data_IF_510405327659
#
_entry.id   IF_510405327659
#
_cell.length_a   1.000
_cell.length_b   1.000
_cell.length_c   1.000
_cell.angle_alpha   90.00
_cell.angle_beta   90.00
_cell.angle_gamma   90.00
#
_symmetry.space_group_name_H-M   'P 1'
#
loop_
_entity.id
_entity.type
_entity.pdbx_description
1 polymer ?
#
# COMPACT_ATOMS: atom_id res chain seq x y z
N UNK A 1 6.82 -47.67 -72.95
CA UNK A 1 8.15 -46.40 -72.48
C UNK A 1 6.85 -46.30 -71.25
N UNK A 2 7.39 -47.07 -70.00
CA UNK A 2 6.26 -46.67 -68.75
C UNK A 2 7.17 -46.32 -68.18
N UNK A 3 6.96 -44.65 -67.11
CA UNK A 3 7.54 -44.17 -66.39
C UNK A 3 6.87 -43.88 -64.82
N UNK A 4 7.36 -44.89 -63.95
CA UNK A 4 6.40 -44.60 -62.78
C UNK A 4 6.82 -43.59 -62.16
N UNK A 5 6.09 -42.85 -60.78
CA UNK A 5 6.19 -42.34 -60.06
C UNK A 5 5.83 -43.01 -58.95
N UNK A 6 7.01 -42.96 -58.26
CA UNK A 6 6.90 -43.14 -56.86
C UNK A 6 6.70 -41.92 -56.04
N UNK A 7 5.63 -41.91 -55.34
CA UNK A 7 4.54 -41.24 -54.73
C UNK A 7 5.43 -40.67 -52.94
N UNK A 8 6.45 -40.26 -52.39
CA UNK A 8 7.08 -40.77 -51.27
C UNK A 8 6.54 -39.84 -50.42
N UNK A 9 5.62 -40.80 -48.73
CA UNK A 9 4.81 -39.83 -48.25
C UNK A 9 5.86 -39.50 -46.90
N UNK A 10 5.54 -38.24 -46.93
CA UNK A 10 6.64 -37.74 -46.01
C UNK A 10 5.95 -37.50 -44.46
N UNK A 11 6.15 -38.27 -43.54
CA UNK A 11 5.94 -38.27 -42.41
C UNK A 11 5.88 -36.98 -41.36
N UNK A 12 5.64 -36.38 -41.45
CA UNK A 12 6.00 -34.97 -40.22
C UNK A 12 5.70 -35.62 -38.63
N UNK A 13 6.57 -35.72 -38.11
CA UNK A 13 6.53 -36.23 -37.30
C UNK A 13 6.60 -34.64 -36.29
N UNK A 14 5.47 -34.15 -35.49
CA UNK A 14 5.40 -32.71 -34.59
C UNK A 14 5.94 -33.38 -33.41
N UNK A 15 7.40 -33.26 -33.05
CA UNK A 15 7.61 -33.17 -31.41
C UNK A 15 7.21 -32.28 -30.65
N UNK A 16 6.28 -31.98 -30.09
CA UNK A 16 5.80 -31.25 -29.27
C UNK A 16 7.13 -31.37 -27.61
N UNK A 17 7.73 -30.45 -27.78
CA UNK A 17 8.19 -29.72 -26.67
C UNK A 17 7.71 -28.98 -25.52
N UNK A 18 7.45 -29.90 -24.67
CA UNK A 18 6.82 -29.46 -23.36
C UNK A 18 8.00 -28.47 -23.02
N UNK A 19 8.05 -27.39 -23.08
CA UNK A 19 8.68 -26.12 -22.25
C UNK A 19 8.16 -26.54 -20.77
N UNK A 20 8.83 -27.23 -19.78
CA UNK A 20 8.54 -27.24 -18.47
C UNK A 20 8.93 -25.99 -17.77
N UNK A 21 8.52 -24.73 -17.77
CA UNK A 21 8.44 -23.61 -17.31
C UNK A 21 8.98 -23.96 -15.60
N UNK A 22 10.33 -24.32 -15.57
CA UNK A 22 11.23 -24.51 -13.93
C UNK A 22 11.65 -23.18 -13.75
N UNK A 23 10.93 -22.44 -12.83
CA UNK A 23 10.34 -21.41 -12.14
C UNK A 23 12.13 -21.77 -11.06
N UNK A 24 12.39 -20.66 -10.46
CA UNK A 24 13.76 -20.80 -9.94
C UNK A 24 13.94 -22.06 -8.78
N UNK A 25 14.51 -22.63 -8.48
CA UNK A 25 14.90 -23.95 -7.80
C UNK A 25 14.84 -23.42 -6.57
N UNK A 26 13.57 -24.25 -5.89
CA UNK A 26 13.86 -24.62 -4.51
C UNK A 26 14.41 -23.49 -3.04
N UNK A 27 13.28 -22.90 -3.20
CA UNK A 27 12.90 -23.22 -1.21
C UNK A 27 11.77 -24.27 -0.97
N UNK A 28 12.32 -25.57 -0.66
CA UNK A 28 11.08 -26.28 -0.03
C UNK A 28 9.63 -25.61 0.75
N UNK A 29 8.66 -26.21 0.10
CA UNK A 29 7.28 -25.80 0.45
C UNK A 29 8.06 -25.83 2.54
N UNK A 30 7.74 -25.33 3.61
CA UNK A 30 7.75 -25.56 4.45
C UNK A 30 6.93 -26.05 4.62
N UNK A 31 6.21 -27.20 4.97
CA UNK A 31 4.90 -27.68 5.72
C UNK A 31 4.41 -27.30 7.14
N UNK A 32 3.49 -26.79 6.96
CA UNK A 32 3.27 -26.63 8.69
C UNK A 32 3.39 -27.59 9.31
N UNK A 33 3.81 -27.39 11.03
CA UNK A 33 3.64 -27.97 12.15
C UNK A 33 2.92 -28.76 12.64
N UNK A 34 3.24 -30.11 13.18
CA UNK A 34 1.94 -30.76 12.99
C UNK A 34 1.08 -30.04 14.74
N UNK A 35 -0.13 -30.62 14.61
CA UNK A 35 -0.70 -29.76 15.71
C UNK A 35 -2.29 -29.99 14.90
N UNK A 36 -3.28 -29.94 16.34
CA UNK A 36 -4.78 -29.84 16.37
C UNK A 36 -5.42 -29.28 14.95
N UNK A 37 -4.95 -28.18 15.06
CA UNK A 37 -5.32 -27.23 13.75
C UNK A 37 -5.13 -26.97 12.66
N UNK A 38 -3.15 -27.90 11.90
CA UNK A 38 -3.13 -27.99 10.87
C UNK A 38 -4.28 -28.37 9.72
N UNK A 39 -4.46 -29.46 9.92
CA UNK A 39 -5.92 -29.52 8.43
C UNK A 39 -6.65 -28.49 8.20
N UNK A 40 -6.92 -27.95 9.55
CA UNK A 40 -8.00 -26.39 9.09
C UNK A 40 -7.22 -25.22 8.49
N UNK A 41 -5.78 -24.87 8.88
CA UNK A 41 -4.60 -24.11 8.67
C UNK A 41 -4.67 -24.17 6.87
N UNK A 42 -4.56 -25.64 6.80
CA UNK A 42 -4.01 -26.32 5.41
C UNK A 42 -4.99 -25.88 4.22
N UNK A 43 -6.54 -25.95 4.66
CA UNK A 43 -7.87 -26.28 4.03
C UNK A 43 -8.33 -24.73 4.04
N UNK A 44 -8.11 -23.93 5.07
CA UNK A 44 -9.34 -22.78 4.97
C UNK A 44 -8.04 -21.50 4.89
N UNK A 45 -6.99 -21.71 5.09
CA UNK A 45 -5.49 -20.32 4.99
C UNK A 45 -4.84 -20.44 3.37
N UNK A 46 -4.63 -21.67 3.20
CA UNK A 46 -3.60 -21.64 1.83
C UNK A 46 -4.74 -21.92 0.50
N UNK A 47 -5.92 -22.38 0.58
CA UNK A 47 -6.84 -21.43 -0.82
C UNK A 47 -6.76 -20.44 -1.61
N UNK A 48 -6.27 -19.51 -0.59
CA UNK A 48 -5.87 -18.10 -1.43
C UNK A 48 -4.31 -17.78 -1.52
N UNK A 49 -3.87 -18.19 -1.17
CA UNK A 49 -2.41 -17.72 -0.32
C UNK A 49 -1.40 -18.91 -0.56
N UNK A 50 0.21 -18.78 -0.38
CA UNK A 50 0.95 -19.99 -0.40
C UNK A 50 1.13 -20.25 1.81
N UNK A 51 1.14 -21.17 1.88
CA UNK A 51 1.85 -21.33 3.07
C UNK A 51 3.00 -20.75 4.02
N UNK A 52 3.71 -20.34 3.13
CA UNK A 52 4.89 -19.24 3.09
C UNK A 52 4.44 -17.90 3.49
N UNK A 53 3.40 -17.13 3.73
CA UNK A 53 2.53 -16.24 4.23
C UNK A 53 2.37 -16.40 5.40
N UNK A 54 1.84 -17.68 6.20
CA UNK A 54 2.28 -18.16 7.58
C UNK A 54 3.27 -18.37 8.19
N UNK A 55 3.74 -19.22 7.25
CA UNK A 55 5.70 -19.67 8.08
C UNK A 55 6.91 -18.90 8.20
N UNK A 56 6.51 -17.89 7.32
CA UNK A 56 7.51 -16.88 7.34
C UNK A 56 7.09 -15.63 8.10
N UNK A 57 6.02 -15.33 8.56
CA UNK A 57 5.47 -14.60 9.90
C UNK A 57 5.76 -15.11 11.35
N UNK A 58 5.26 -14.06 12.21
CA UNK A 58 5.35 -14.89 13.67
C UNK A 58 4.61 -13.10 14.29
N UNK A 59 3.61 -13.78 15.00
CA UNK A 59 2.43 -12.33 15.92
C UNK A 59 2.56 -12.57 17.13
N UNK A 60 2.34 -12.26 18.03
CA UNK A 60 1.41 -12.33 19.82
C UNK A 60 0.32 -13.02 19.00
N UNK A 61 -0.15 -14.05 20.20
CA UNK A 61 -1.63 -14.34 20.11
C UNK A 61 -2.53 -13.16 19.67
N UNK A 62 -2.38 -12.23 20.68
CA UNK A 62 -3.56 -10.94 19.97
C UNK A 62 -3.02 -10.65 18.34
N UNK A 63 -2.31 -10.77 18.04
CA UNK A 63 -2.18 -10.15 16.73
C UNK A 63 -2.74 -11.33 15.81
N UNK A 64 -2.45 -12.18 15.75
CA UNK A 64 -3.01 -13.58 15.78
C UNK A 64 -4.08 -14.11 15.39
N UNK A 65 -4.96 -13.41 17.03
CA UNK A 65 -6.85 -13.81 16.41
C UNK A 65 -7.04 -12.63 15.53
N UNK A 66 -6.54 -11.42 15.76
CA UNK A 66 -7.53 -10.73 15.10
C UNK A 66 -6.81 -10.84 13.36
N UNK A 67 -6.14 -11.39 13.18
CA UNK A 67 -5.57 -12.14 11.64
C UNK A 67 -6.47 -12.98 11.16
N UNK A 68 -6.55 -13.53 12.39
CA UNK A 68 -7.63 -14.73 11.69
C UNK A 68 -8.85 -14.28 11.78
N UNK A 69 -9.88 -13.50 12.54
CA UNK A 69 -10.40 -12.88 12.72
C UNK A 69 -10.96 -11.84 11.40
N UNK A 70 -9.81 -11.19 10.71
CA UNK A 70 -9.73 -10.34 8.97
C UNK A 70 -9.68 -11.83 8.14
N UNK A 71 -8.82 -12.75 8.22
CA UNK A 71 -9.32 -13.53 7.01
C UNK A 71 -10.42 -14.15 7.01
N UNK A 72 -10.91 -14.59 7.99
CA UNK A 72 -12.32 -15.22 7.81
C UNK A 72 -13.35 -14.35 7.97
N UNK A 73 -13.57 -12.95 7.97
CA UNK A 73 -14.09 -11.94 7.10
C UNK A 73 -13.66 -11.61 5.91
N UNK A 74 -12.32 -11.77 4.98
CA UNK A 74 -12.28 -12.07 3.44
C UNK A 74 -12.62 -13.21 3.19
N UNK A 75 -13.28 -13.91 3.53
CA UNK A 75 -13.89 -15.87 2.99
C UNK A 75 -13.19 -16.92 3.17
N UNK A 76 -12.16 -16.77 4.35
CA UNK A 76 -11.76 -18.01 4.97
C UNK A 76 -12.26 -18.60 5.73
N UNK A 77 -12.93 -20.07 5.61
CA UNK A 77 -13.69 -21.08 6.11
C UNK A 77 -13.11 -21.49 7.07
N UNK A 78 -13.13 -21.05 8.39
CA UNK A 78 -12.34 -20.91 9.91
C UNK A 78 -14.08 -21.50 10.80
N UNK A 79 -14.28 -22.24 10.86
CA UNK A 79 -15.70 -22.31 12.22
C UNK A 79 -15.97 -21.38 13.28
N UNK A 80 -16.64 -21.15 13.45
CA UNK A 80 -16.79 -19.91 14.62
C UNK A 80 -16.19 -20.53 16.32
N UNK A 81 -16.56 -21.99 16.41
CA UNK A 81 -16.26 -22.94 17.75
C UNK A 81 -14.40 -22.97 17.29
N UNK A 82 -14.23 -23.02 16.42
CA UNK A 82 -12.81 -23.58 15.98
C UNK A 82 -11.43 -22.22 16.21
N UNK A 83 -11.93 -20.93 15.60
CA UNK A 83 -10.87 -20.14 15.49
C UNK A 83 -10.23 -20.10 17.26
N UNK A 84 -10.17 -20.11 17.75
CA UNK A 84 -9.42 -20.11 18.79
C UNK A 84 -8.31 -20.88 19.22
N UNK A 85 -8.95 -22.99 18.72
CA UNK A 85 -7.78 -23.68 18.25
C UNK A 85 -7.10 -23.30 17.22
N UNK A 86 -7.50 -22.56 15.88
CA UNK A 86 -6.55 -21.80 15.04
C UNK A 86 -5.66 -20.99 15.91
N UNK A 87 -5.90 -20.05 16.25
CA UNK A 87 -5.23 -18.77 17.19
C UNK A 87 -4.25 -19.29 17.88
N UNK A 88 -4.42 -20.00 18.75
CA UNK A 88 -3.62 -20.94 19.46
C UNK A 88 -2.11 -22.01 18.72
N UNK A 89 -2.88 -22.45 18.33
CA UNK A 89 -1.87 -22.78 17.33
C UNK A 89 -1.14 -22.44 16.55
N UNK A 90 -1.16 -21.06 15.48
CA UNK A 90 -0.69 -20.04 14.74
C UNK A 90 0.40 -19.44 16.12
N UNK A 91 0.19 -19.01 17.18
CA UNK A 91 0.61 -18.57 18.16
C UNK A 91 1.71 -19.30 18.85
N UNK A 92 1.58 -20.46 18.66
CA UNK A 92 2.84 -21.05 19.27
C UNK A 92 3.65 -22.20 18.32
N UNK A 93 3.49 -22.00 17.20
CA UNK A 93 4.21 -22.59 16.01
C UNK A 93 4.91 -21.26 15.07
N UNK A 94 4.17 -20.28 15.27
CA UNK A 94 4.76 -19.15 14.71
C UNK A 94 4.51 -17.84 15.84
N UNK A 95 5.11 -18.23 16.59
CA UNK A 95 5.14 -16.65 18.06
C UNK A 95 5.56 -15.27 17.05
N UNK A 96 5.41 -14.46 18.04
CA UNK A 96 6.40 -13.31 17.92
C UNK A 96 7.54 -13.15 17.14
N UNK A 97 8.36 -12.63 16.30
CA UNK A 97 9.53 -12.54 15.60
C UNK A 97 10.39 -11.61 16.88
N UNK A 98 11.21 -11.51 17.18
CA UNK A 98 12.37 -10.40 17.13
C UNK A 98 11.97 -9.26 16.74
N UNK A 99 11.19 -8.14 17.07
CA UNK A 99 10.47 -7.25 16.82
C UNK A 99 11.36 -6.10 17.04
N UNK A 100 11.99 -4.91 16.49
CA UNK A 100 13.01 -3.74 16.97
C UNK A 100 12.19 -3.03 17.81
N UNK A 101 12.72 -2.47 19.02
CA UNK A 101 11.92 -1.88 20.01
C UNK A 101 11.87 -0.30 19.33
N UNK A 102 11.26 0.36 19.65
CA UNK A 102 11.09 1.92 19.31
C UNK A 102 12.16 2.39 19.85
N UNK A 103 12.83 3.24 19.20
CA UNK A 103 13.35 4.79 19.44
C UNK A 103 12.61 6.22 19.54
N UNK A 104 12.35 6.54 21.00
CA UNK A 104 11.36 7.67 21.08
C UNK A 104 12.82 8.89 21.20
N UNK A 105 12.34 9.80 20.37
CA UNK A 105 13.26 10.95 20.26
C UNK A 105 12.59 12.39 20.88
N UNK A 106 12.97 12.55 22.01
CA UNK A 106 12.40 13.51 22.62
C UNK A 106 12.19 14.94 21.75
N UNK A 107 11.40 16.26 21.67
CA UNK A 107 11.51 17.70 21.32
C UNK A 107 10.63 17.93 21.90
N UNK A 108 10.13 19.65 20.87
CA UNK A 108 9.59 20.80 21.77
C UNK A 108 7.80 20.10 21.47
N UNK A 109 7.76 20.00 19.94
CA UNK A 109 6.70 20.01 18.95
C UNK A 109 5.49 18.74 20.00
N UNK A 110 4.41 19.21 20.57
CA UNK A 110 3.04 18.16 21.10
C UNK A 110 2.33 17.58 20.02
N UNK A 111 2.25 16.19 20.16
CA UNK A 111 0.78 15.32 19.80
C UNK A 111 -0.25 14.98 20.66
N UNK A 112 -1.08 14.62 20.58
CA UNK A 112 -2.14 13.81 20.90
C UNK A 112 -2.87 13.09 19.93
N UNK A 113 -3.83 11.71 20.11
CA UNK A 113 -4.09 10.72 19.58
C UNK A 113 -5.45 10.94 19.56
N UNK A 114 -6.41 10.51 18.54
CA UNK A 114 -7.24 10.41 18.80
C UNK A 114 -7.45 8.55 17.78
N UNK A 115 -8.05 7.91 17.87
CA UNK A 115 -8.06 6.49 17.28
C UNK A 115 -9.84 6.20 17.36
N UNK A 116 -10.29 5.26 16.19
CA UNK A 116 -11.79 4.75 16.11
C UNK A 116 -11.28 3.34 15.06
N UNK A 117 -12.06 3.21 16.47
CA UNK A 117 -11.90 1.61 15.32
C UNK A 117 -13.33 0.93 14.49
N UNK A 118 -12.95 0.70 12.80
CA UNK A 118 -13.45 0.53 11.96
C UNK A 118 -14.33 -0.45 12.52
N UNK A 119 -15.91 -0.01 12.17
CA UNK A 119 -17.17 -0.81 12.36
C UNK A 119 -17.14 -2.91 12.15
N UNK A 120 -16.99 -2.71 11.11
CA UNK A 120 -16.42 -4.20 10.10
C UNK A 120 -15.13 -4.71 10.52
N UNK A 121 -14.84 -5.77 11.03
CA UNK A 121 -14.19 -6.33 11.70
C UNK A 121 -13.04 -6.65 10.50
N UNK A 122 -11.49 -7.24 10.48
CA UNK A 122 -11.11 -7.59 9.61
C UNK A 122 -11.31 -6.53 8.62
N UNK A 123 -11.42 -5.19 8.64
CA UNK A 123 -11.56 -4.11 7.58
C UNK A 123 -10.07 -4.32 6.47
N UNK A 124 -9.40 -4.01 7.46
CA UNK A 124 -7.83 -3.67 7.41
C UNK A 124 -7.80 -2.19 6.74
N UNK A 125 -8.51 -1.04 7.34
CA UNK A 125 -7.67 0.30 6.79
C UNK A 125 -6.50 0.42 6.16
N UNK A 126 -6.28 0.66 4.96
CA UNK A 126 -5.25 1.34 4.09
C UNK A 126 -4.53 2.09 4.02
N UNK A 127 -5.49 2.95 3.47
CA UNK A 127 -5.31 4.45 2.97
C UNK A 127 -6.36 5.67 3.56
N UNK A 128 -5.83 6.21 4.52
CA UNK A 128 -6.79 7.62 5.25
C UNK A 128 -6.39 8.91 4.47
N UNK A 129 -8.06 9.41 4.15
CA UNK A 129 -8.03 10.66 3.31
C UNK A 129 -8.88 11.43 4.36
N UNK A 130 -8.03 12.90 4.66
CA UNK A 130 -9.35 14.06 5.08
C UNK A 130 -9.81 14.92 3.87
N UNK A 131 -10.76 15.01 4.05
CA UNK A 131 -11.99 15.47 3.10
C UNK A 131 -12.18 16.89 3.46
N UNK A 132 -12.55 17.82 2.61
CA UNK A 132 -12.86 19.31 2.18
C UNK A 132 -13.68 20.18 3.37
N UNK A 133 -14.60 18.89 3.70
CA UNK A 133 -15.85 19.04 4.21
C UNK A 133 -15.87 18.87 5.98
N UNK A 134 -14.14 18.38 6.53
CA UNK A 134 -13.63 17.96 7.35
C UNK A 134 -14.10 16.39 8.08
N UNK A 135 -14.22 15.90 7.24
CA UNK A 135 -14.66 14.02 7.70
C UNK A 135 -13.44 13.55 7.15
N UNK A 136 -13.18 12.52 8.11
CA UNK A 136 -11.94 11.38 7.70
C UNK A 136 -12.90 10.18 6.87
N UNK A 137 -11.80 9.85 6.02
CA UNK A 137 -12.09 8.29 5.55
C UNK A 137 -10.72 7.54 5.67
N UNK A 138 -11.09 6.30 4.99
CA UNK A 138 -9.95 5.16 5.14
C UNK A 138 -10.91 4.02 3.83
N UNK A 139 -9.99 3.20 3.22
CA UNK A 139 -10.09 2.32 2.55
C UNK A 139 -9.86 1.07 3.04
N UNK A 140 -11.10 0.37 3.51
CA UNK A 140 -11.40 -0.94 4.12
C UNK A 140 -11.26 -1.93 3.18
N UNK A 141 -9.68 -2.54 2.64
CA UNK A 141 -9.03 -3.10 1.64
C UNK A 141 -10.04 -4.56 1.72
N UNK A 142 -9.63 -5.08 2.83
CA UNK A 142 -10.50 -6.62 2.73
C UNK A 142 -12.17 -6.77 3.05
N UNK A 143 -12.18 -5.86 4.14
CA UNK A 143 -13.62 -6.08 3.87
C UNK A 143 -14.58 -4.88 2.69
N UNK A 144 -13.94 -4.76 1.46
CA UNK A 144 -14.46 -3.91 0.32
C UNK A 144 -15.15 -2.78 0.82
N UNK A 145 -15.24 -1.74 1.73
CA UNK A 145 -15.72 -1.01 2.22
C UNK A 145 -15.17 0.70 2.12
N UNK A 146 -15.51 1.38 1.90
CA UNK A 146 -15.09 2.95 1.91
C UNK A 146 -15.73 3.35 3.05
N UNK A 147 -14.83 3.79 4.72
CA UNK A 147 -15.59 4.26 5.88
C UNK A 147 -14.85 5.78 6.02
N UNK A 148 -16.43 6.46 6.46
CA UNK A 148 -16.43 7.96 6.49
C UNK A 148 -16.71 7.99 8.29
N UNK A 149 -15.83 8.63 8.46
CA UNK A 149 -15.24 8.93 10.01
C UNK A 149 -15.76 10.70 10.52
N UNK A 150 -17.16 10.71 11.03
CA UNK A 150 -17.48 12.04 11.56
C UNK A 150 -16.73 12.29 13.23
N UNK A 151 -15.29 13.43 12.97
CA UNK A 151 -14.90 13.42 14.35
C UNK A 151 -15.19 14.37 14.90
N UNK A 152 -16.51 15.10 14.95
CA UNK A 152 -17.30 15.16 15.78
C UNK A 152 -18.55 14.69 16.42
N UNK A 153 -18.69 14.02 15.99
CA UNK A 153 -19.90 12.29 16.66
C UNK A 153 -19.50 11.47 16.99
N UNK A 154 -18.17 11.08 16.56
CA UNK A 154 -17.22 10.12 16.64
C UNK A 154 -17.82 8.48 15.86
N UNK A 155 -19.10 8.81 15.03
CA UNK A 155 -19.63 7.75 14.30
C UNK A 155 -19.22 7.68 12.93
N UNK A 156 -19.26 6.58 12.52
CA UNK A 156 -18.50 5.82 11.61
C UNK A 156 -19.90 5.28 10.60
N UNK A 157 -19.25 5.85 9.07
CA UNK A 157 -20.71 5.20 8.25
C UNK A 157 -19.35 4.51 7.12
N UNK A 158 -20.35 2.99 6.49
CA UNK A 158 -19.15 2.75 5.37
C UNK A 158 -20.17 2.42 4.68
N UNK A 159 -19.94 2.99 3.36
CA UNK A 159 -20.41 2.62 1.82
C UNK A 159 -19.75 1.39 1.06
N UNK A 160 -20.23 0.61 0.68
CA UNK A 160 -19.54 -0.91 0.06
C UNK A 160 -19.52 -0.23 -1.85
N UNK A 161 -18.69 -0.71 -2.33
CA UNK A 161 -18.42 -0.54 -3.35
C UNK A 161 -19.29 -1.76 -4.40
N UNK A 162 -19.98 -1.23 -5.41
CA UNK A 162 -20.82 -2.49 -6.53
C UNK A 162 -19.96 -4.15 -6.63
N UNK A 163 -18.97 -3.58 -7.15
CA UNK A 163 -18.73 -5.04 -7.68
C UNK A 163 -17.52 -5.39 -6.31
N UNK A 164 -17.59 -6.77 -6.12
CA UNK A 164 -17.49 -7.74 -4.89
C UNK A 164 -16.25 -7.62 -4.96
N UNK A 165 -15.52 -7.44 -3.89
CA UNK A 165 -13.97 -7.93 -3.35
C UNK A 165 -13.17 -6.91 -4.42
N UNK A 166 -13.46 -5.92 -3.73
CA UNK A 166 -12.65 -4.71 -5.45
C UNK A 166 -11.13 -4.56 -4.50
N UNK A 167 -11.32 -4.33 -3.13
CA UNK A 167 -10.35 -3.77 -2.64
C UNK A 167 -9.91 -2.67 -2.35
N UNK A 168 -10.82 -1.51 -1.78
CA UNK A 168 -10.27 -0.29 -2.05
C UNK A 168 -8.74 -0.20 -1.16
N UNK A 169 -8.03 0.88 -1.99
CA UNK A 169 -6.66 1.05 -1.51
C UNK A 169 -6.48 2.49 -1.99
N UNK A 170 -5.86 3.29 -2.54
CA UNK A 170 -5.66 4.41 -2.39
C UNK A 170 -7.09 5.04 -2.67
N UNK A 171 -6.77 5.73 -2.18
CA UNK A 171 -7.81 7.24 -2.03
C UNK A 171 -7.46 8.92 -2.33
N UNK A 172 -8.23 9.31 -3.07
CA UNK A 172 -8.10 10.73 -2.99
C UNK A 172 -9.59 11.35 -3.33
N UNK A 173 -10.07 12.76 -2.92
CA UNK A 173 -10.90 13.47 -3.08
C UNK A 173 -11.09 14.40 -4.33
N UNK A 174 -12.02 14.76 -5.04
CA UNK A 174 -12.02 15.55 -6.40
C UNK A 174 -12.27 16.69 -6.10
N UNK A 175 -12.49 18.07 -6.47
CA UNK A 175 -13.26 19.14 -6.27
C UNK A 175 -14.17 19.08 -5.95
N UNK A 176 -15.39 18.30 -6.54
CA UNK A 176 -16.27 18.09 -6.06
C UNK A 176 -17.11 17.63 -4.89
N UNK A 177 -16.15 16.81 -3.98
CA UNK A 177 -15.89 16.04 -3.00
C UNK A 177 -16.48 14.87 -2.96
N UNK A 178 -16.44 14.13 -4.30
CA UNK A 178 -16.37 12.77 -4.98
C UNK A 178 -15.16 11.97 -4.21
N UNK A 179 -15.21 10.98 -3.81
CA UNK A 179 -14.12 9.97 -3.10
C UNK A 179 -13.93 9.35 -4.28
N UNK A 180 -12.37 9.13 -4.76
CA UNK A 180 -12.08 8.21 -5.91
C UNK A 180 -11.22 7.19 -5.14
N UNK A 181 -10.99 5.61 -5.68
CA UNK A 181 -10.60 5.02 -4.77
C UNK A 181 -9.82 4.24 -5.79
N UNK A 182 -8.78 3.04 -5.75
CA UNK A 182 -7.91 2.47 -6.39
C UNK A 182 -8.70 1.14 -6.08
N UNK A 183 -9.68 0.33 -7.27
CA UNK A 183 -10.29 -0.91 -6.97
C UNK A 183 -8.59 -2.03 -6.79
N UNK A 184 -7.64 -2.08 -6.21
CA UNK A 184 -6.46 -3.24 -6.27
C UNK A 184 -6.81 -4.30 -6.78
N UNK A 185 -7.94 -5.21 -6.54
CA UNK A 185 -8.25 -6.47 -6.77
C UNK A 185 -9.00 -6.72 -7.88
N UNK A 186 -9.30 -5.69 -8.56
CA UNK A 186 -10.28 -5.93 -9.81
C UNK A 186 -9.58 -5.14 -11.10
N UNK A 187 -8.97 -4.15 -10.88
CA UNK A 187 -8.14 -3.54 -12.00
C UNK A 187 -9.16 -2.57 -12.66
N UNK A 188 -9.82 -1.37 -11.75
CA UNK A 188 -10.85 -0.21 -12.44
C UNK A 188 -10.22 0.54 -11.06
N UNK A 189 -10.81 2.17 -11.32
CA UNK A 189 -10.96 3.31 -10.80
C UNK A 189 -12.04 3.49 -10.49
N UNK A 190 -12.36 3.21 -8.60
CA UNK A 190 -13.90 3.55 -8.77
C UNK A 190 -13.84 4.99 -8.01
N UNK A 191 -15.13 5.53 -8.30
CA UNK A 191 -15.81 7.09 -7.64
C UNK A 191 -17.01 6.80 -6.63
N UNK A 192 -16.80 7.47 -5.57
CA UNK A 192 -18.27 7.37 -5.06
C UNK A 192 -18.53 8.81 -4.44
N UNK A 193 -19.82 9.29 -4.87
CA UNK A 193 -20.35 10.47 -4.63
C UNK A 193 -21.05 10.03 -3.36
N UNK A 194 -20.79 11.09 -1.88
CA UNK A 194 -21.16 10.52 -0.74
C UNK A 194 -22.04 11.07 -0.11
N UNK A 195 -22.88 12.27 -1.35
CA UNK A 195 -24.12 12.21 -1.28
C UNK A 195 -24.97 11.37 -1.01
N UNK A 196 -25.16 10.85 -2.50
CA UNK A 196 -26.14 10.19 -2.62
C UNK A 196 -25.38 8.59 -2.63
N UNK A 197 -24.24 8.31 -2.29
CA UNK A 197 -23.90 6.66 -2.00
C UNK A 197 -23.72 6.22 -3.61
N UNK A 198 -23.98 6.70 -4.41
CA UNK A 198 -23.88 6.07 -5.92
C UNK A 198 -22.26 6.15 -5.96
N UNK A 199 -21.97 4.84 -6.56
CA UNK A 199 -20.26 4.83 -7.01
C UNK A 199 -20.35 4.83 -8.87
N UNK A 200 -19.33 4.49 -9.72
CA UNK A 200 -18.77 4.66 -10.59
C UNK A 200 -18.20 4.26 -11.22
N UNK A 201 -17.62 3.00 -11.87
CA UNK A 201 -16.61 2.35 -11.72
C UNK A 201 -15.90 2.65 -13.38
N UNK A 202 -14.68 3.15 -13.85
CA UNK A 202 -13.70 3.35 -15.04
C UNK A 202 -13.01 2.14 -14.57
N UNK A 203 -13.27 1.33 -15.55
CA UNK A 203 -12.40 -0.37 -15.88
C UNK A 203 -11.17 -0.25 -16.53
N UNK A 204 -10.10 -0.45 -16.39
CA UNK A 204 -8.82 -0.10 -16.76
C UNK A 204 -8.37 -1.38 -17.84
N UNK A 205 -7.77 -1.07 -18.71
CA UNK A 205 -7.34 -1.68 -19.85
C UNK A 205 -7.05 -3.29 -19.87
N UNK A 206 -7.08 -4.45 -20.50
CA UNK A 206 -6.60 -5.64 -20.01
C UNK A 206 -5.38 -5.89 -19.78
N UNK A 207 -4.80 -6.58 -18.45
CA UNK A 207 -3.52 -6.66 -18.33
C UNK A 207 -2.90 -5.13 -17.07
N UNK A 208 -4.43 -4.19 -17.16
CA UNK A 208 -3.35 -3.44 -15.81
C UNK A 208 -4.21 -3.87 -14.72
N UNK A 209 -3.01 -4.76 -13.57
CA UNK A 209 -3.62 -5.14 -12.64
C UNK A 209 -3.00 -4.48 -11.31
N UNK A 210 -3.58 -4.17 -10.44
CA UNK A 210 -3.06 -4.08 -9.01
C UNK A 210 -2.92 -1.97 -9.07
N UNK A 211 -4.08 -1.47 -9.43
CA UNK A 211 -4.14 -0.21 -9.51
C UNK A 211 -3.65 0.41 -8.01
N UNK A 212 -2.78 1.36 -7.45
CA UNK A 212 -2.28 0.95 -6.56
C UNK A 212 -2.79 2.45 -5.62
N UNK A 213 -2.10 3.72 -5.80
CA UNK A 213 -2.02 5.25 -5.45
C UNK A 213 -2.37 6.09 -6.46
N UNK A 214 -3.77 6.84 -6.12
CA UNK A 214 -4.20 7.63 -7.11
C UNK A 214 -4.24 8.99 -6.11
N UNK A 215 -3.81 10.02 -7.47
CA UNK A 215 -3.60 11.66 -6.78
C UNK A 215 -4.36 12.19 -8.02
N UNK A 216 -5.26 13.74 -7.88
CA UNK A 216 -5.26 14.97 -9.30
C UNK A 216 -4.11 15.27 -8.99
N UNK A 217 -3.55 15.81 -10.55
CA UNK A 217 -3.39 17.19 -10.55
C UNK A 217 -4.02 18.58 -10.61
N UNK A 218 -3.34 19.40 -10.57
CA UNK A 218 -4.02 21.01 -10.70
C UNK A 218 -4.48 20.89 -12.15
N UNK A 219 -5.30 20.00 -13.08
CA UNK A 219 -5.96 20.39 -13.93
C UNK A 219 -6.96 19.15 -13.73
N UNK A 220 -7.08 19.00 -12.99
CA UNK A 220 -8.22 17.59 -12.16
C UNK A 220 -8.18 16.05 -13.53
N UNK A 221 -6.98 16.01 -13.73
CA UNK A 221 -6.40 14.60 -13.82
C UNK A 221 -6.41 13.88 -12.66
N UNK A 222 -6.63 12.82 -12.86
CA UNK A 222 -6.45 11.21 -12.01
C UNK A 222 -5.27 10.45 -12.57
N UNK A 223 -3.99 10.73 -12.04
CA UNK A 223 -3.07 9.91 -11.78
C UNK A 223 -3.33 8.86 -11.10
N UNK A 224 -2.60 7.55 -11.39
CA UNK A 224 -2.28 6.76 -10.86
C UNK A 224 -1.43 5.21 -10.85
N UNK A 225 -0.61 4.80 -10.54
CA UNK A 225 0.45 3.95 -10.42
C UNK A 225 -0.52 2.72 -10.27
N UNK A 226 -0.30 1.60 -11.23
CA UNK A 226 0.05 0.29 -11.65
C UNK A 226 0.50 -0.72 -11.20
N UNK A 227 0.77 -0.94 -9.70
CA UNK A 227 1.88 -1.87 -9.06
C UNK A 227 1.90 -2.89 -9.89
N UNK A 228 1.26 -4.03 -10.28
CA UNK A 228 1.25 -5.22 -10.31
C UNK A 228 1.38 -5.46 -12.37
N UNK A 229 0.90 -4.31 -12.81
CA UNK A 229 1.43 -4.28 -14.10
C UNK A 229 2.31 -3.34 -15.01
N UNK A 230 3.67 -3.01 -13.87
CA UNK A 230 4.67 -2.09 -14.21
C UNK A 230 4.63 -0.59 -14.90
N UNK A 231 3.07 -0.30 -14.49
CA UNK A 231 2.84 0.95 -15.37
C UNK A 231 2.66 1.83 -14.40
N UNK A 232 2.18 3.35 -15.12
CA UNK A 232 1.49 4.56 -14.90
C UNK A 232 0.38 4.67 -15.42
N UNK A 233 -0.39 5.07 -14.98
CA UNK A 233 -1.89 5.84 -15.85
C UNK A 233 -2.51 7.20 -15.36
N UNK A 234 -2.81 7.61 -16.58
CA UNK A 234 -4.13 8.90 -16.29
C UNK A 234 -5.71 8.76 -16.48
N UNK A 235 -6.33 8.82 -16.03
CA UNK A 235 -7.71 8.73 -16.37
C UNK A 235 -8.09 10.47 -16.18
N UNK A 236 -8.97 10.73 -17.36
CA UNK A 236 -9.44 12.54 -17.27
C UNK A 236 -10.85 12.14 -17.01
N UNK A 237 -11.48 12.59 -15.63
CA UNK A 237 -12.79 12.39 -15.28
C UNK A 237 -13.85 13.05 -16.20
N UNK A 238 -13.80 13.73 -17.02
CA UNK A 238 -14.84 14.64 -17.68
C UNK A 238 -14.87 13.76 -18.93
N UNK A 239 -14.20 13.01 -19.57
CA UNK A 239 -14.26 11.85 -20.50
C UNK A 239 -14.20 10.30 -20.84
N UNK A 240 -13.59 10.36 -19.42
CA UNK A 240 -13.35 8.73 -19.14
C UNK A 240 -12.21 8.23 -19.62
N UNK A 241 -11.31 8.72 -20.46
CA UNK A 241 -10.43 8.59 -21.39
C UNK A 241 -8.96 8.11 -20.38
N UNK A 242 -8.75 6.75 -20.65
CA UNK A 242 -7.78 5.82 -19.67
C UNK A 242 -6.34 5.94 -20.57
N UNK A 243 -5.36 6.37 -20.32
CA UNK A 243 -4.08 5.86 -20.96
C UNK A 243 -2.93 5.70 -19.96
N UNK A 244 -2.31 4.38 -20.35
CA UNK A 244 -1.73 4.04 -19.58
C UNK A 244 -0.33 3.93 -20.40
N UNK A 245 1.30 3.64 -19.50
CA UNK A 245 2.61 3.69 -20.06
C UNK A 245 3.23 2.83 -19.07
N UNK A 246 4.35 2.13 -19.87
CA UNK A 246 5.16 1.03 -18.92
C UNK A 246 6.35 1.85 -18.00
N UNK A 247 6.17 1.52 -16.88
CA UNK A 247 7.56 2.09 -16.33
C UNK A 247 8.80 1.57 -17.12
N UNK A 248 9.87 2.09 -17.33
CA UNK A 248 10.98 1.62 -18.15
C UNK A 248 11.74 0.55 -17.35
N UNK A 249 12.04 0.77 -15.90
CA UNK A 249 12.70 -0.76 -15.45
C UNK A 249 11.36 -1.43 -15.23
N UNK A 250 11.87 -2.82 -15.18
CA UNK A 250 11.17 -4.10 -15.58
C UNK A 250 10.78 -4.35 -14.04
N UNK A 251 9.54 -4.67 -13.27
CA UNK A 251 9.31 -4.82 -12.38
C UNK A 251 9.80 -4.09 -11.19
N UNK A 252 9.35 -2.66 -11.62
CA UNK A 252 9.78 -1.68 -10.85
C UNK A 252 8.55 -1.52 -9.41
N UNK A 253 7.64 -1.88 -9.75
CA UNK A 253 6.57 -1.86 -9.01
C UNK A 253 6.32 -0.26 -8.51
N UNK A 254 5.51 0.31 -9.77
CA UNK A 254 5.37 1.79 -8.89
C UNK A 254 4.11 1.69 -7.86
N UNK A 255 4.61 2.67 -7.17
CA UNK A 255 4.20 2.46 -5.56
C UNK A 255 3.56 4.09 -5.22
N UNK A 256 3.98 4.43 -4.40
CA UNK A 256 3.66 5.93 -3.92
C UNK A 256 3.88 7.16 -4.86
N UNK A 257 3.10 8.02 -4.61
CA UNK A 257 2.82 8.65 -5.91
C UNK A 257 2.84 10.67 -5.25
N UNK A 258 3.32 11.52 -5.54
CA UNK A 258 2.79 12.63 -5.38
C UNK A 258 3.17 13.93 -6.88
N UNK A 259 2.38 14.72 -7.01
CA UNK A 259 2.33 15.88 -8.20
C UNK A 259 3.56 17.04 -7.61
N UNK A 260 4.33 17.49 -8.25
CA UNK A 260 4.33 19.00 -8.21
C UNK A 260 3.78 20.30 -8.48
N UNK A 261 4.22 21.90 -8.22
CA UNK A 261 3.41 22.80 -8.16
C UNK A 261 3.32 23.07 -9.65
N UNK A 262 4.17 22.38 -10.74
CA UNK A 262 3.85 22.68 -12.40
C UNK A 262 2.77 21.23 -13.16
N UNK A 263 2.44 20.61 -11.65
CA UNK A 263 1.84 19.68 -12.25
C UNK A 263 1.94 18.04 -12.75
N UNK A 264 3.70 18.02 -12.93
CA UNK A 264 4.41 16.88 -13.19
C UNK A 264 4.14 15.85 -11.87
N UNK A 265 3.43 14.33 -11.99
CA UNK A 265 3.71 13.47 -11.43
C UNK A 265 5.04 12.49 -11.38
N UNK A 266 5.37 12.58 -9.62
CA UNK A 266 6.35 11.46 -9.10
C UNK A 266 5.88 10.41 -8.82
N UNK A 267 6.84 9.13 -8.91
CA UNK A 267 6.23 7.84 -8.39
C UNK A 267 7.68 7.50 -7.92
N UNK A 268 7.62 6.23 -7.01
CA UNK A 268 8.74 5.85 -6.35
C UNK A 268 8.56 4.38 -7.09
N UNK A 269 9.80 3.61 -7.50
CA UNK A 269 9.85 2.43 -7.76
C UNK A 269 10.13 1.52 -7.02
N UNK A 270 8.82 0.84 -5.75
CA UNK A 270 9.29 -0.05 -4.78
C UNK A 270 10.09 -1.20 -5.08
N UNK A 271 10.00 -2.00 -6.44
CA UNK A 271 10.97 -3.11 -6.73
C UNK A 271 12.08 -2.41 -7.22
N UNK A 272 12.36 -1.18 -7.21
CA UNK A 272 14.04 -0.79 -7.61
C UNK A 272 14.30 0.40 -7.09
N UNK A 273 15.50 0.79 -6.80
CA UNK A 273 16.15 2.21 -6.13
C UNK A 273 16.35 3.35 -7.00
N UNK A 274 14.55 3.54 -7.35
CA UNK A 274 14.56 4.98 -7.98
C UNK A 274 13.20 5.53 -7.78
N UNK A 275 13.57 6.43 -8.25
CA UNK A 275 11.98 7.36 -8.49
C UNK A 275 12.06 7.91 -10.25
N UNK A 276 10.65 8.12 -10.04
CA UNK A 276 10.75 8.64 -11.95
C UNK A 276 9.50 9.83 -11.77
N UNK A 277 9.71 10.68 -12.63
CA UNK A 277 8.74 11.40 -13.63
C UNK A 277 7.86 10.97 -14.55
N UNK A 278 6.62 11.68 -14.44
CA UNK A 278 6.00 11.46 -15.97
C UNK A 278 5.87 12.82 -16.38
N UNK A 279 5.82 12.85 -17.90
CA UNK A 279 5.28 14.37 -18.29
C UNK A 279 4.00 14.12 -18.37
N UNK A 280 3.13 15.03 -17.99
CA UNK A 280 1.98 15.27 -18.17
C UNK A 280 1.52 14.83 -19.57
N UNK A 281 1.94 15.66 -20.14
CA UNK A 281 1.94 15.98 -21.94
C UNK A 281 1.82 14.80 -22.61
N UNK A 282 3.36 14.39 -22.77
CA UNK A 282 3.78 13.55 -23.28
C UNK A 282 3.99 11.88 -22.83
N UNK A 283 3.74 11.69 -21.82
CA UNK A 283 3.70 10.36 -20.86
C UNK A 283 5.11 9.85 -20.90
N UNK A 284 6.46 10.50 -21.06
CA UNK A 284 7.78 10.07 -21.10
C UNK A 284 7.84 10.16 -19.53
N UNK A 285 9.21 9.25 -19.58
CA UNK A 285 9.22 8.99 -18.20
C UNK A 285 10.41 9.20 -17.83
N UNK A 286 11.10 10.07 -16.97
CA UNK A 286 12.28 9.91 -16.44
C UNK A 286 12.91 9.39 -15.53
N UNK A 287 13.70 8.69 -14.89
CA UNK A 287 14.09 7.91 -13.72
C UNK A 287 15.69 8.51 -13.24
N UNK A 288 15.19 8.39 -11.87
CA UNK A 288 16.50 8.75 -10.97
C UNK A 288 17.02 7.33 -10.48
N UNK A 289 18.04 7.13 -10.33
CA UNK A 289 18.81 6.01 -9.65
C UNK A 289 19.17 6.63 -8.24
N UNK A 290 18.40 6.24 -7.17
CA UNK A 290 19.30 6.16 -5.67
C UNK A 290 20.50 5.45 -5.83
N UNK A 291 21.31 6.04 -4.79
CA UNK A 291 22.42 6.21 -4.44
C UNK A 291 23.15 4.67 -4.04
N UNK A 292 22.24 3.84 -3.48
CA UNK A 292 22.49 2.53 -2.76
C UNK A 292 21.45 1.85 -3.50
N UNK A 293 22.01 0.69 -4.35
CA UNK A 293 21.26 -0.61 -4.76
C UNK A 293 20.02 -1.36 -3.90
N UNK A 294 20.31 -1.11 -2.89
CA UNK A 294 19.71 -1.51 -1.91
C UNK A 294 18.45 -0.85 -1.42
N UNK A 295 18.17 -0.06 -1.71
CA UNK A 295 17.13 1.31 -1.52
C UNK A 295 15.74 0.45 -2.18
N UNK A 296 14.83 1.13 -1.43
CA UNK A 296 13.57 0.44 -1.80
C UNK A 296 12.76 1.41 -1.58
N UNK A 297 12.52 2.66 -2.24
CA UNK A 297 11.58 3.82 -1.76
C UNK A 297 9.97 3.40 -1.91
N UNK A 298 9.46 3.25 -1.07
CA UNK A 298 7.89 2.56 -0.92
C UNK A 298 6.59 3.75 -1.33
N UNK A 299 7.17 4.75 -0.30
CA UNK A 299 5.99 6.30 -0.54
C UNK A 299 7.19 7.16 -0.31
N UNK A 300 6.27 8.62 -0.70
CA UNK A 300 6.87 9.71 -0.66
C UNK A 300 5.84 10.97 -0.59
N UNK A 301 6.53 12.20 -0.32
CA UNK A 301 6.06 12.98 -0.18
C UNK A 301 7.04 14.49 -0.56
N UNK A 302 6.04 15.67 -1.18
CA UNK A 302 6.71 16.30 -2.21
C UNK A 302 6.43 17.92 -0.55
N UNK A 303 7.71 18.41 -0.48
CA UNK A 303 7.25 19.74 -0.09
C UNK A 303 7.30 21.51 -0.82
N UNK A 304 6.62 22.30 -0.23
CA UNK A 304 6.33 23.49 -0.81
C UNK A 304 7.63 23.97 -2.01
N UNK A 305 8.59 23.65 -2.49
CA UNK A 305 9.87 23.96 -3.24
C UNK A 305 9.90 22.64 -4.25
N UNK A 306 9.02 21.58 -4.62
CA UNK A 306 9.10 20.88 -5.17
C UNK A 306 10.44 19.55 -4.38
N UNK A 307 10.93 19.85 -3.73
CA UNK A 307 11.70 18.70 -3.23
C UNK A 307 11.32 17.46 -2.72
N UNK A 308 11.51 16.37 -3.08
CA UNK A 308 11.17 14.98 -2.40
C UNK A 308 11.79 14.18 -1.62
N UNK A 309 10.84 14.01 -0.63
CA UNK A 309 11.27 12.99 0.29
C UNK A 309 10.86 11.40 -0.03
N UNK A 310 11.87 10.39 0.63
CA UNK A 310 10.32 8.96 0.53
C UNK A 310 11.64 8.46 1.76
N UNK A 311 10.24 7.35 2.08
CA UNK A 311 10.64 6.31 2.81
C UNK A 311 11.30 5.19 2.19
N UNK A 312 12.26 4.94 2.87
CA UNK A 312 13.21 3.56 1.82
C UNK A 312 12.98 2.42 3.22
N UNK A 313 12.16 1.99 3.07
CA UNK A 313 11.19 0.43 3.62
C UNK A 313 12.37 -0.27 3.77
N UNK A 314 13.46 -0.36 2.58
CA UNK A 314 14.48 -1.67 2.99
C UNK A 314 15.05 -1.58 4.23
N UNK A 315 16.35 -0.51 4.07
CA UNK A 315 17.47 -0.19 4.17
C UNK A 315 17.20 0.92 6.07
N UNK A 316 15.56 1.14 5.80
CA UNK A 316 15.25 1.89 7.39
C UNK A 316 15.67 3.35 7.07
N UNK A 317 15.86 4.30 6.09
CA UNK A 317 16.04 5.20 6.15
C UNK A 317 14.84 6.61 5.50
N UNK A 318 15.16 7.93 5.49
CA UNK A 318 14.43 9.00 5.09
C UNK A 318 15.59 9.47 4.23
N UNK A 319 14.95 9.52 2.67
CA UNK A 319 15.52 10.21 1.65
C UNK A 319 15.42 11.15 1.14
N UNK A 320 15.99 12.07 0.57
CA UNK A 320 15.66 13.49 0.03
C UNK A 320 15.96 13.27 -1.47
N UNK A 321 15.57 13.63 -2.91
CA UNK A 321 15.70 13.81 -4.00
C UNK A 321 15.52 15.45 -4.34
N UNK A 322 16.40 16.05 -4.92
CA UNK A 322 15.75 17.31 -5.57
C UNK A 322 15.62 16.99 -7.03
N UNK A 323 14.93 17.07 -7.59
CA UNK A 323 14.44 16.34 -8.95
C UNK A 323 15.26 17.17 -10.12
N UNK A 324 15.38 19.36 -9.38
CA UNK A 324 15.88 20.19 -10.69
C UNK A 324 17.34 20.11 -10.63
N UNK A 325 18.01 19.28 -9.26
CA UNK A 325 19.60 19.33 -9.76
C UNK A 325 20.07 17.65 -9.54
N UNK A 326 18.99 16.70 -9.31
CA UNK A 326 19.57 15.45 -8.91
C UNK A 326 20.61 15.07 -7.54
N UNK A 327 20.18 16.25 -6.74
CA UNK A 327 20.38 16.15 -5.73
C UNK A 327 20.06 15.00 -4.49
N UNK A 328 21.11 13.96 -4.03
CA UNK A 328 20.00 13.46 -2.79
C UNK A 328 20.78 13.07 -1.76
N UNK A 329 20.00 13.11 -0.60
CA UNK A 329 21.06 13.16 0.55
C UNK A 329 19.56 11.85 1.41
N UNK A 330 20.35 11.28 2.34
CA UNK A 330 19.63 10.22 3.38
C UNK A 330 20.19 10.42 4.70
N UNK A 331 19.11 10.01 5.30
CA UNK A 331 19.36 9.51 7.37
C UNK A 331 18.65 8.33 7.71
N UNK A 332 19.63 7.95 8.32
CA UNK A 332 18.76 6.78 8.96
C UNK A 332 17.38 6.88 9.88
N UNK A 333 16.53 6.14 10.20
CA UNK A 333 15.53 6.63 10.59
C UNK A 333 15.90 6.02 12.70
N UNK A 334 15.08 6.77 12.98
CA UNK A 334 15.88 6.81 14.35
C UNK A 334 15.91 5.13 14.96
N UNK A 335 15.13 4.49 14.64
CA UNK A 335 14.69 2.92 14.93
C UNK A 335 15.73 2.11 14.45
N UNK A 336 16.53 2.78 13.47
CA UNK A 336 17.22 2.06 13.05
C UNK A 336 17.01 0.80 11.47
N UNK A 337 18.13 0.16 10.80
CA UNK A 337 17.98 -0.41 9.70
C UNK A 337 16.81 -1.54 9.05
N UNK A 338 15.90 -1.72 10.48
CA UNK A 338 14.20 -2.76 10.04
C UNK A 338 13.69 -2.08 10.80
N UNK A 339 13.55 -0.38 10.73
CA UNK A 339 12.76 0.15 10.92
C UNK A 339 11.39 0.33 10.14
N UNK A 340 11.57 0.12 8.74
CA UNK A 340 10.62 -0.28 7.79
C UNK A 340 10.05 0.76 7.49
N UNK A 341 10.44 2.28 7.36
CA UNK A 341 9.64 3.54 7.14
C UNK A 341 8.60 3.23 5.94
N UNK A 342 7.60 3.98 6.37
CA UNK A 342 6.59 3.30 5.19
C UNK A 342 5.33 4.92 4.80
N UNK A 343 4.40 5.28 5.77
CA UNK A 343 3.60 6.29 5.31
C UNK A 343 4.19 7.46 5.62
N UNK A 344 4.13 8.37 5.16
CA UNK A 344 4.77 9.71 4.87
C UNK A 344 4.43 10.60 4.34
N UNK A 345 4.34 11.93 4.66
CA UNK A 345 3.56 13.13 4.20
C UNK A 345 4.62 14.38 4.55
N UNK A 346 4.28 15.80 4.25
CA UNK A 346 4.63 17.41 4.42
C UNK A 346 3.87 17.82 5.01
N UNK A 347 4.23 18.54 6.35
CA UNK A 347 3.10 19.00 6.69
C UNK A 347 3.88 20.28 7.94
N UNK A 348 3.32 22.04 7.33
CA UNK A 348 3.83 22.85 8.31
C UNK A 348 5.60 22.73 8.38
N UNK A 349 5.82 22.36 6.93
CA UNK A 349 7.72 22.61 6.97
C UNK A 349 8.66 21.36 7.43
N UNK A 350 7.59 19.92 8.19
CA UNK A 350 8.64 19.24 8.53
C UNK A 350 7.96 18.06 7.17
N UNK A 351 8.88 16.79 7.53
CA UNK A 351 8.50 15.71 7.30
C UNK A 351 7.74 14.57 7.96
N UNK A 352 6.86 13.94 8.16
CA UNK A 352 6.11 13.23 8.96
C UNK A 352 6.02 11.45 7.88
N UNK A 353 6.41 10.88 9.30
CA UNK A 353 6.11 9.36 8.58
C UNK A 353 6.81 8.31 9.94
N UNK A 354 5.95 7.22 9.31
CA UNK A 354 6.29 6.11 10.79
C UNK A 354 6.90 4.77 10.03
N UNK A 355 7.28 4.38 11.14
CA UNK A 355 8.19 3.21 11.53
C UNK A 355 7.31 2.19 11.68
N UNK A 356 7.14 1.01 10.67
CA UNK A 356 5.78 0.35 10.68
C UNK A 356 6.15 -1.14 11.39
N UNK A 357 7.53 -1.51 11.38
CA UNK A 357 8.06 -2.48 11.60
C UNK A 357 8.80 -2.28 13.07
N UNK A 358 8.59 -1.81 14.16
CA UNK A 358 9.05 -1.35 15.61
C UNK A 358 7.65 -1.23 15.93
N UNK A 359 7.73 -1.87 17.94
CA UNK A 359 6.98 -2.40 18.51
C UNK A 359 7.32 -1.25 19.81
N UNK A 360 5.76 -0.65 19.77
CA UNK A 360 5.02 -0.08 19.14
C UNK A 360 5.42 0.23 18.07
N UNK A 361 4.50 0.81 16.90
CA UNK A 361 5.00 1.24 15.58
C UNK A 361 5.36 3.30 16.26
N UNK A 362 5.80 4.02 15.41
CA UNK A 362 6.50 5.10 16.12
C UNK A 362 5.84 5.92 14.75
N UNK A 363 4.73 7.33 15.12
CA UNK A 363 4.94 8.62 14.20
C UNK A 363 6.32 9.34 14.45
N UNK A 364 6.94 9.61 13.18
CA UNK A 364 8.35 10.42 13.27
C UNK A 364 8.75 11.53 12.31
N UNK A 365 8.80 12.70 13.18
CA UNK A 365 9.13 13.99 12.36
C UNK A 365 10.29 14.26 12.37
N UNK A 366 10.76 14.82 11.05
CA UNK A 366 12.02 15.60 10.70
C UNK A 366 11.58 16.61 10.35
N UNK A 367 12.54 17.56 10.77
CA UNK A 367 12.76 18.84 10.51
C UNK A 367 14.29 19.12 9.18
N UNK A 368 13.87 19.52 7.68
CA UNK A 368 14.77 19.74 6.82
C UNK A 368 15.44 20.72 7.24
N UNK A 369 15.48 21.90 7.84
CA UNK A 369 16.04 22.83 8.11
C UNK A 369 17.12 22.73 8.99
N UNK A 370 17.14 22.01 10.15
CA UNK A 370 17.96 20.99 11.14
C UNK A 370 18.33 20.10 11.35
N UNK A 371 17.81 19.08 10.21
CA UNK A 371 17.77 18.02 9.90
C UNK A 371 17.65 17.13 11.59
N UNK A 372 16.98 17.03 12.31
CA UNK A 372 16.74 16.77 13.59
C UNK A 372 15.23 16.02 13.63
N UNK A 373 15.31 14.52 14.42
CA UNK A 373 14.29 13.71 14.31
C UNK A 373 13.79 14.35 15.94
N UNK A 374 12.35 13.61 15.38
CA UNK A 374 11.53 13.66 17.04
C UNK A 374 10.05 12.66 16.72
N UNK A 375 10.12 11.62 17.44
CA UNK A 375 9.50 10.52 17.63
C UNK A 375 8.51 10.53 18.35
N UNK A 376 7.13 9.71 18.44
CA UNK A 376 6.17 9.27 19.33
C UNK A 376 5.73 7.97 19.22
N UNK A 377 5.87 6.85 20.26
CA UNK A 377 4.86 5.89 19.97
C UNK A 377 3.08 6.16 19.51
N UNK A 378 2.86 5.46 18.76
CA UNK A 378 1.54 5.28 17.91
C UNK A 378 0.67 4.45 19.27
N UNK A 379 -0.25 5.10 20.05
CA UNK A 379 -0.73 4.59 21.56
C UNK A 379 -1.27 3.25 21.41
N UNK A 380 -2.40 2.50 20.24
CA UNK A 380 -2.93 1.57 20.11
C UNK A 380 -1.63 0.71 19.60
N UNK A 381 -0.35 0.86 19.22
CA UNK A 381 1.01 0.37 18.57
C UNK A 381 0.47 0.22 17.25
N UNK A 382 -0.08 0.78 16.70
CA UNK A 382 0.03 1.10 14.84
C UNK A 382 -0.29 0.03 14.02
N UNK A 383 0.15 -1.06 14.12
CA UNK A 383 -0.02 -2.68 13.85
C UNK A 383 0.34 -2.39 12.23
N UNK A 384 1.06 -1.92 11.92
CA UNK A 384 1.79 -1.68 10.51
C UNK A 384 0.51 -0.06 9.78
N UNK A 385 1.34 1.00 10.50
CA UNK A 385 0.62 1.85 9.55
C UNK A 385 1.14 2.44 7.99
N UNK A 386 -0.15 2.16 6.94
CA UNK A 386 0.24 2.43 5.76
C UNK A 386 0.15 3.32 4.78
N UNK A 387 -0.29 4.02 5.47
CA UNK A 387 -0.33 6.01 4.96
C UNK A 387 -0.86 6.57 5.59
N UNK A 388 -0.60 7.75 5.72
CA UNK A 388 -1.02 8.75 6.07
C UNK A 388 -1.18 10.37 5.21
N UNK A 389 -1.90 11.33 5.82
CA UNK A 389 -2.24 12.22 4.80
C UNK A 389 -2.57 13.86 5.64
N UNK A 390 -2.09 14.62 5.18
CA UNK A 390 -2.20 15.85 5.89
C UNK A 390 -3.93 16.14 6.10
N UNK A 391 -4.61 17.19 6.98
CA UNK A 391 -5.83 17.39 7.30
C UNK A 391 -5.68 19.05 6.93
N UNK A 392 -6.97 19.60 6.54
CA UNK A 392 -6.57 21.43 6.61
C UNK A 392 -6.23 22.16 7.75
N UNK A 393 -6.61 21.73 8.41
CA UNK A 393 -6.48 22.48 9.83
C UNK A 393 -4.91 21.94 10.00
N UNK A 394 -4.13 21.15 9.91
CA UNK A 394 -2.77 21.07 9.77
C UNK A 394 -2.67 20.17 11.47
N UNK A 395 -3.42 18.62 10.87
CA UNK A 395 -3.43 17.74 11.62
C UNK A 395 -2.82 16.19 10.39
N UNK A 396 -3.20 14.89 11.00
CA UNK A 396 -2.16 13.92 10.39
C UNK A 396 -3.33 12.81 10.65
N UNK A 397 -3.88 12.11 9.28
CA UNK A 397 -4.91 11.50 9.39
C UNK A 397 -4.28 9.85 9.25
N UNK A 398 -4.14 8.71 10.11
CA UNK A 398 -3.10 7.67 10.04
C UNK A 398 -4.23 6.07 9.38
N UNK A 399 -3.97 5.46 9.30
CA UNK A 399 -4.72 4.09 9.25
C UNK A 399 -4.06 2.83 10.04
N UNK A 400 -3.98 2.16 10.87
CA UNK A 400 -3.21 1.62 11.77
C UNK A 400 -4.16 0.44 11.13
N UNK A 401 -3.28 -0.68 9.74
CA UNK A 401 -3.95 -1.91 9.26
C UNK A 401 -4.59 -3.12 9.83
N UNK A 402 -3.37 -3.56 10.79
CA UNK A 402 -3.44 -4.81 11.60
C UNK A 402 -4.49 -4.16 12.44
N UNK A 403 -4.88 -3.20 13.25
CA UNK A 403 -5.40 -3.55 14.17
C UNK A 403 -7.15 -2.03 13.95
N UNK A 404 -7.27 -2.37 12.79
CA UNK A 404 -8.49 -2.34 12.53
C UNK A 404 -8.67 -0.24 12.57
N UNK A 405 -8.26 -0.04 12.83
CA UNK A 405 -8.28 1.65 13.48
C UNK A 405 -7.75 2.56 12.01
N UNK A 406 -8.13 3.98 12.26
CA UNK A 406 -8.16 5.26 11.77
C UNK A 406 -7.86 6.33 12.91
N UNK A 407 -6.37 6.69 12.72
CA UNK A 407 -6.04 7.91 14.01
C UNK A 407 -5.71 8.70 13.30
N UNK A 408 -6.28 9.87 14.06
CA UNK A 408 -5.85 11.38 14.02
C UNK A 408 -5.09 12.10 15.07
N UNK A 409 -3.72 12.61 14.47
CA UNK A 409 -2.65 12.97 14.94
C UNK A 409 -3.08 14.11 15.36
N UNK A 410 -3.39 15.03 16.62
CA UNK A 410 -3.36 16.50 16.55
C UNK A 410 -1.73 17.03 16.73
N UNK A 411 -1.62 17.78 15.72
CA UNK A 411 -0.21 18.34 15.94
C UNK A 411 -0.13 19.78 16.50
N UNK A 412 0.57 20.24 17.63
CA UNK A 412 0.29 21.05 18.64
C UNK A 412 1.28 22.05 17.83
N UNK A 413 0.51 23.39 18.03
CA UNK A 413 1.02 24.39 17.43
C UNK A 413 2.31 25.27 18.15
#
# INVERSE_FOLDING_TARGET
MNKNFLLGLLILTTFCFAVSAQGPAGQAAQSLPAGDAKAIVETACTTCHAATMITNTGHTPEDWKLLVERMVSAGADVPQNQMAMVTDYLSKNFPERNVPKAVLVPGAVKVTFKEWKAPTVGSRPHDPLATHDGYLWYSGQYANVLGRVDTKTDQIKEFRPTIARSGPHGLVEDKDGNIWFTANSKGYIGKLDPKTGKFTEYTLPAGAADPHTPLFDQKGILWFTVQGANKVGRLDPKTGDIKLVDSPTPRSLPYGMVVDSNGTPYYCEFGAPKIAAIDPNTMAIKEWTLKDPEARPRRIAITDDDTIYYADYARGYLGRLNPKTGEMKEWPSPSGPRSQPYGITFLNGAIWYNESAVKPNTLVRFDPKTEKFQSWAIPAGGGVVRNMMTTRDGNIVIAESALNIVGLVMVGK
#
